data_IF_408908851087
#
_entry.id   IF_408908851087
#
_cell.length_a   1.000
_cell.length_b   1.000
_cell.length_c   1.000
_cell.angle_alpha   90.00
_cell.angle_beta   90.00
_cell.angle_gamma   90.00
#
_symmetry.space_group_name_H-M   'P 1'
#
loop_
_entity.id
_entity.type
_entity.pdbx_description
1 polymer ?
#
# COMPACT_ATOMS: atom_id res chain seq x y z
N UNK A 1 -18.16 9.30 -1.40
CA UNK A 1 -17.87 9.53 -2.70
C UNK A 1 -16.32 10.26 -1.90
N UNK A 2 -15.12 9.47 -2.00
CA UNK A 2 -14.06 10.19 -1.58
C UNK A 2 -13.40 10.64 -2.97
N UNK A 3 -13.41 12.02 -2.69
CA UNK A 3 -13.07 13.41 -3.88
C UNK A 3 -11.88 13.31 -3.61
N UNK A 4 -10.84 12.66 -4.52
CA UNK A 4 -9.34 12.73 -4.45
C UNK A 4 -8.65 11.30 -4.22
N UNK A 5 -7.11 11.65 -4.41
CA UNK A 5 -6.37 10.63 -4.06
C UNK A 5 -6.66 10.21 -2.34
N UNK A 6 -6.73 8.90 -2.13
CA UNK A 6 -6.66 8.20 -0.97
C UNK A 6 -5.12 7.70 -0.52
N UNK A 7 -4.89 7.79 0.23
CA UNK A 7 -3.02 7.83 0.97
C UNK A 7 -3.49 6.65 2.36
N UNK A 8 -2.54 5.03 1.98
CA UNK A 8 -2.50 4.36 3.22
C UNK A 8 -1.31 4.82 3.26
N UNK A 9 -0.60 4.81 4.60
CA UNK A 9 0.82 4.34 5.08
C UNK A 9 0.70 3.31 6.05
N UNK A 10 1.23 2.10 5.96
CA UNK A 10 1.55 0.96 6.47
C UNK A 10 2.75 1.10 7.27
N UNK A 11 2.43 0.55 8.49
CA UNK A 11 3.61 0.26 9.70
C UNK A 11 3.65 -1.13 10.06
N UNK A 12 4.85 -1.27 10.18
CA UNK A 12 5.24 -2.81 10.99
C UNK A 12 6.60 -3.29 10.85
N UNK A 13 6.66 -4.67 10.94
CA UNK A 13 8.32 -5.15 10.78
C UNK A 13 7.89 -6.30 10.22
N UNK A 14 9.13 -6.45 9.20
CA UNK A 14 9.33 -7.23 8.63
C UNK A 14 9.54 -8.44 9.14
N UNK A 15 8.39 -9.33 8.13
CA UNK A 15 8.16 -10.80 8.13
C UNK A 15 6.41 -10.54 9.11
N UNK A 16 6.06 -9.14 8.58
CA UNK A 16 5.13 -9.44 9.54
C UNK A 16 3.39 -9.08 8.60
N UNK A 17 4.04 -8.88 7.28
CA UNK A 17 2.96 -9.16 6.30
C UNK A 17 2.35 -7.39 6.16
N UNK A 18 3.23 -6.34 6.32
CA UNK A 18 3.24 -5.03 5.99
C UNK A 18 2.97 -4.62 4.79
N UNK A 19 3.94 -5.28 4.39
CA UNK A 19 3.56 -4.93 2.71
C UNK A 19 2.74 -5.75 1.91
N UNK A 20 3.04 -6.71 2.26
CA UNK A 20 1.25 -7.63 1.31
C UNK A 20 -0.07 -7.43 1.69
N UNK A 21 0.00 -6.75 2.74
CA UNK A 21 -1.17 -6.13 3.22
C UNK A 21 -1.53 -4.30 2.48
N UNK A 22 -0.36 -3.85 2.01
CA UNK A 22 -0.63 -2.66 1.27
C UNK A 22 -1.12 -3.51 -0.31
N UNK A 23 -0.35 -4.63 -0.62
CA UNK A 23 -1.49 -5.29 -2.43
C UNK A 23 -2.41 -5.53 -1.66
N UNK A 24 -2.90 -6.37 -1.01
CA UNK A 24 -4.18 -6.61 -0.49
C UNK A 24 -5.31 -5.34 -0.94
N UNK A 25 -4.48 -4.50 -0.13
CA UNK A 25 -5.54 -3.24 -0.30
C UNK A 25 -5.40 -2.72 -1.83
N UNK A 26 -4.74 -2.88 -2.39
CA UNK A 26 -4.54 -2.14 -3.80
C UNK A 26 -5.07 -3.38 -4.70
N UNK A 27 -5.43 -4.75 -4.60
CA UNK A 27 -6.14 -5.65 -5.44
C UNK A 27 -7.76 -5.14 -5.39
N UNK A 28 -7.93 -4.78 -3.98
CA UNK A 28 -9.15 -4.79 -3.65
C UNK A 28 -9.50 -3.12 -4.53
N UNK A 29 -8.71 -2.05 -4.69
CA UNK A 29 -9.26 -1.27 -5.31
C UNK A 29 -9.61 -1.90 -6.89
N UNK A 30 -8.48 -2.42 -7.61
CA UNK A 30 -8.68 -2.96 -8.82
C UNK A 30 -10.07 -3.48 -8.99
N UNK A 31 -10.52 -4.45 -7.99
CA UNK A 31 -11.64 -5.06 -8.58
C UNK A 31 -13.00 -3.93 -8.51
N UNK A 32 -12.39 -2.92 -8.00
CA UNK A 32 -13.76 -1.51 -7.69
C UNK A 32 -13.43 -0.55 -9.08
N UNK A 33 -12.79 -0.84 -9.94
CA UNK A 33 -12.28 -0.05 -11.24
C UNK A 33 -11.62 0.77 -10.76
N UNK A 34 -10.64 0.82 -9.75
CA UNK A 34 -10.23 2.15 -9.46
C UNK A 34 -8.59 2.10 -9.67
N UNK A 35 -7.90 3.11 -9.49
CA UNK A 35 -6.40 3.95 -9.83
C UNK A 35 -5.95 3.04 -9.15
N UNK A 36 -4.46 3.05 -8.93
CA UNK A 36 -3.55 2.67 -7.88
C UNK A 36 -1.97 2.81 -7.74
N UNK A 37 -1.55 2.99 -6.98
CA UNK A 37 -0.04 2.44 -6.89
C UNK A 37 0.32 2.14 -5.27
N UNK A 38 0.95 0.67 -5.76
CA UNK A 38 1.52 0.21 -4.41
C UNK A 38 2.91 -0.39 -4.13
N UNK A 39 3.80 0.76 -3.21
CA UNK A 39 5.17 0.34 -3.02
C UNK A 39 5.86 0.11 -1.80
N UNK A 40 6.40 -0.72 -1.57
CA UNK A 40 7.70 -0.87 -0.09
C UNK A 40 8.38 0.22 -0.18
N UNK A 41 8.67 0.50 1.37
CA UNK A 41 10.23 1.54 2.10
C UNK A 41 10.48 0.73 2.84
N UNK A 42 11.39 0.07 2.28
CA UNK A 42 12.18 -0.45 3.01
C UNK A 42 13.92 -1.16 2.08
N UNK A 43 14.97 -0.86 2.88
CA UNK A 43 16.38 -1.07 1.83
C UNK A 43 16.97 -2.39 2.18
N UNK A 44 17.80 -3.01 1.97
CA UNK A 44 17.89 -4.37 2.73
C UNK A 44 17.86 -4.97 3.86
N UNK A 45 16.67 -4.79 4.29
CA UNK A 45 16.48 -5.01 5.92
C UNK A 45 15.99 -6.19 6.10
N UNK A 46 16.79 -6.95 7.32
CA UNK A 46 16.55 -8.21 8.01
C UNK A 46 14.76 -8.00 8.30
N UNK A 47 14.78 -9.81 8.57
CA UNK A 47 13.43 -9.91 9.38
C UNK A 47 13.50 -9.03 10.70
N UNK A 48 12.41 -8.71 11.38
CA UNK A 48 11.78 -7.82 12.04
C UNK A 48 12.32 -6.57 12.46
N UNK A 49 12.98 -5.62 11.26
CA UNK A 49 13.20 -4.63 11.03
C UNK A 49 12.29 -3.49 11.34
N UNK A 50 12.38 -2.04 11.34
CA UNK A 50 10.66 -1.60 10.81
C UNK A 50 11.15 -1.66 9.76
N UNK A 51 9.14 -1.31 9.42
CA UNK A 51 8.88 -1.40 7.70
C UNK A 51 8.11 -0.87 7.22
N UNK A 52 7.99 0.07 6.39
CA UNK A 52 6.68 0.71 5.54
C UNK A 52 5.87 0.40 4.47
N UNK A 53 5.07 0.45 4.08
CA UNK A 53 4.41 0.15 2.76
C UNK A 53 3.77 1.45 2.71
N UNK A 54 2.86 1.67 1.44
CA UNK A 54 2.44 2.73 0.61
C UNK A 54 1.28 2.19 0.02
N UNK A 55 0.26 2.69 -0.06
CA UNK A 55 -1.13 2.38 -1.26
C UNK A 55 -1.78 4.11 -1.28
N UNK A 56 -1.74 4.10 -2.28
CA UNK A 56 -2.48 4.93 -3.31
C UNK A 56 -3.72 4.86 -3.82
N UNK A 57 -5.01 5.41 -3.79
CA UNK A 57 -6.12 4.91 -4.38
C UNK A 57 -7.18 6.28 -5.17
N UNK A 58 -7.01 6.15 -6.28
CA UNK A 58 -7.97 7.29 -7.03
C UNK A 58 -9.16 6.56 -8.20
N UNK A 59 -10.02 7.13 -8.18
CA UNK A 59 -11.12 7.82 -8.84
C UNK A 59 -10.67 7.71 -10.65
N UNK A 60 -9.49 8.07 -10.88
CA UNK A 60 -9.05 8.96 -11.62
C UNK A 60 -7.25 8.40 -12.04
N UNK A 61 -6.90 8.09 -13.43
CA UNK A 61 -5.45 7.98 -13.77
C UNK A 61 -5.12 9.69 -13.89
N UNK A 62 -3.82 9.63 -12.73
CA UNK A 62 -3.12 11.05 -12.37
C UNK A 62 -1.94 10.91 -12.69
#
# INVERSE_FOLDING_TARGET
MIEGMYEVRWHGRGGQGVVTASEILAYAAIKEDKYLQSFPDFGPERMGAPVKAYTRIDNKFN
#
